data_IF_302320022522
#
_entry.id   IF_302320022522
#
_cell.length_a   1.000
_cell.length_b   1.000
_cell.length_c   1.000
_cell.angle_alpha   90.00
_cell.angle_beta   90.00
_cell.angle_gamma   90.00
#
_symmetry.space_group_name_H-M   'P 1'
#
loop_
_entity.id
_entity.type
_entity.pdbx_description
1 polymer ?
#
# COMPACT_ATOMS: atom_id res chain seq x y z
N UNK A 1 -44.41 -10.53 -2.88
CA UNK A 1 -42.81 -10.79 -3.92
C UNK A 1 -42.49 -10.52 -5.10
N UNK A 2 -41.97 -10.47 -5.86
CA UNK A 2 -40.84 -10.89 -6.44
C UNK A 2 -41.61 -9.82 -8.22
N UNK A 3 -40.49 -8.83 -8.05
CA UNK A 3 -40.59 -8.06 -9.15
C UNK A 3 -39.14 -8.38 -9.50
N UNK A 4 -37.96 -9.15 -9.42
CA UNK A 4 -37.11 -9.60 -10.51
C UNK A 4 -36.68 -8.66 -11.21
N UNK A 5 -35.05 -7.52 -10.30
CA UNK A 5 -33.98 -6.99 -11.20
C UNK A 5 -33.20 -8.07 -11.39
N UNK A 6 -33.38 -8.12 -12.79
CA UNK A 6 -32.15 -9.65 -13.80
C UNK A 6 -31.38 -8.53 -14.69
N UNK A 7 -31.19 -7.40 -15.18
CA UNK A 7 -30.33 -6.78 -15.62
C UNK A 7 -29.07 -5.99 -15.16
N UNK A 8 -28.87 -6.06 -13.67
CA UNK A 8 -26.98 -5.81 -13.43
C UNK A 8 -25.85 -6.69 -13.68
N UNK A 9 -26.58 -7.92 -14.08
CA UNK A 9 -25.47 -8.93 -13.81
C UNK A 9 -24.37 -9.51 -14.64
N UNK A 10 -24.60 -8.65 -15.84
CA UNK A 10 -23.98 -8.38 -17.46
C UNK A 10 -22.75 -7.73 -17.36
N UNK A 11 -23.23 -6.19 -16.67
CA UNK A 11 -22.24 -4.77 -16.68
C UNK A 11 -21.20 -5.19 -15.49
N UNK A 12 -21.58 -5.76 -14.20
CA UNK A 12 -20.55 -6.27 -13.39
C UNK A 12 -19.84 -7.31 -14.12
N UNK A 13 -20.58 -8.64 -14.43
CA UNK A 13 -19.37 -9.43 -15.01
C UNK A 13 -18.21 -8.55 -16.29
N UNK A 14 -18.44 -8.34 -17.27
CA UNK A 14 -17.56 -7.62 -18.32
C UNK A 14 -16.93 -6.39 -17.90
N UNK A 15 -17.34 -5.68 -17.07
CA UNK A 15 -16.17 -4.93 -15.71
C UNK A 15 -15.13 -6.10 -15.04
N UNK A 16 -15.60 -6.90 -14.52
CA UNK A 16 -14.70 -7.85 -13.96
C UNK A 16 -13.79 -8.61 -15.05
N UNK A 17 -14.53 -9.17 -15.90
CA UNK A 17 -13.56 -9.79 -17.53
C UNK A 17 -12.99 -8.76 -17.59
N UNK A 18 -13.13 -7.28 -18.03
CA UNK A 18 -11.89 -6.36 -18.42
C UNK A 18 -10.94 -6.17 -17.28
N UNK A 19 -11.02 -6.26 -16.21
CA UNK A 19 -10.27 -6.22 -14.82
C UNK A 19 -9.61 -7.23 -15.08
N UNK A 20 -9.74 -8.28 -15.22
CA UNK A 20 -8.66 -9.56 -15.23
C UNK A 20 -7.73 -9.76 -16.69
N UNK A 21 -8.48 -9.48 -17.84
CA UNK A 21 -7.55 -9.42 -18.60
C UNK A 21 -6.46 -8.20 -18.91
N UNK A 22 -7.04 -6.82 -17.94
CA UNK A 22 -5.81 -5.67 -17.88
C UNK A 22 -4.82 -5.72 -16.66
N UNK A 23 -5.51 -6.66 -15.61
CA UNK A 23 -4.71 -7.35 -14.59
C UNK A 23 -3.54 -8.12 -15.20
N UNK A 24 -3.63 -9.53 -16.07
CA UNK A 24 -2.75 -10.32 -16.76
C UNK A 24 -2.20 -9.54 -17.59
N UNK A 25 -2.45 -8.39 -18.56
CA UNK A 25 -1.81 -8.14 -19.74
C UNK A 25 -0.69 -6.91 -18.69
N UNK A 26 -1.09 -5.86 -17.27
CA UNK A 26 -0.56 -5.55 -16.54
C UNK A 26 0.88 -6.23 -16.12
N UNK A 27 0.39 -7.10 -15.49
CA UNK A 27 1.33 -8.72 -14.65
C UNK A 27 2.30 -8.61 -15.58
N UNK A 28 1.81 -9.32 -16.89
CA UNK A 28 2.50 -9.78 -18.29
C UNK A 28 3.62 -8.45 -18.62
N UNK A 29 3.60 -7.18 -18.72
CA UNK A 29 4.42 -6.06 -18.93
C UNK A 29 5.32 -5.98 -17.57
N UNK A 30 5.24 -6.11 -16.70
CA UNK A 30 6.00 -5.90 -15.62
C UNK A 30 6.79 -7.13 -15.40
N UNK A 31 6.96 -8.19 -15.85
CA UNK A 31 7.79 -9.50 -16.09
C UNK A 31 8.49 -9.35 -17.13
N UNK A 32 7.86 -8.39 -18.64
CA UNK A 32 8.63 -8.22 -19.69
C UNK A 32 10.20 -7.02 -19.11
N UNK A 33 9.61 -6.39 -18.25
CA UNK A 33 10.51 -4.53 -18.63
C UNK A 33 10.10 -4.59 -17.02
N UNK A 34 10.77 -5.02 -16.02
CA UNK A 34 11.22 -4.52 -14.77
C UNK A 34 11.52 -2.92 -14.16
N UNK A 35 12.58 -2.59 -15.13
CA UNK A 35 12.63 -1.43 -14.90
C UNK A 35 11.93 -0.56 -14.98
N UNK A 36 10.81 -0.62 -16.42
CA UNK A 36 9.72 0.25 -16.71
C UNK A 36 8.87 -0.20 -15.44
N UNK A 37 8.61 -1.21 -15.00
CA UNK A 37 7.56 -1.59 -14.22
C UNK A 37 7.51 -0.62 -13.10
N UNK A 38 9.17 -1.03 -12.19
CA UNK A 38 9.95 0.01 -11.20
C UNK A 38 9.86 1.52 -11.26
N UNK A 39 10.21 2.32 -12.24
CA UNK A 39 9.84 3.74 -12.63
C UNK A 39 8.68 3.61 -12.59
N UNK A 40 7.63 3.35 -13.04
CA UNK A 40 6.69 3.36 -12.84
C UNK A 40 5.49 3.40 -11.09
N UNK A 41 6.22 2.56 -10.63
CA UNK A 41 6.63 2.38 -9.35
C UNK A 41 6.49 3.32 -8.32
N UNK A 42 8.23 3.54 -8.78
CA UNK A 42 8.48 5.16 -8.05
C UNK A 42 7.37 6.49 -7.75
N UNK A 43 6.87 7.02 -9.44
CA UNK A 43 6.26 7.48 -9.48
C UNK A 43 4.56 7.46 -8.68
N UNK A 44 4.37 6.67 -8.36
CA UNK A 44 3.40 6.03 -8.13
C UNK A 44 3.52 6.45 -6.51
N UNK A 45 4.39 6.06 -5.89
CA UNK A 45 5.04 6.17 -4.42
C UNK A 45 5.24 7.69 -4.20
N UNK A 46 6.26 8.02 -4.84
CA UNK A 46 6.39 9.43 -5.35
C UNK A 46 5.16 10.65 -4.92
N UNK A 47 3.91 10.47 -5.58
CA UNK A 47 2.11 10.83 -5.82
C UNK A 47 1.87 10.37 -4.18
N UNK A 48 2.04 9.62 -3.96
CA UNK A 48 1.57 8.65 -2.42
C UNK A 48 2.02 9.77 -1.97
N UNK A 49 3.48 9.65 -1.69
CA UNK A 49 3.72 10.87 -0.83
C UNK A 49 4.06 11.75 -0.48
N UNK A 50 3.61 12.40 -1.69
CA UNK A 50 3.10 13.76 -1.83
C UNK A 50 2.22 14.05 -1.13
N UNK A 51 0.45 13.42 -1.93
CA UNK A 51 -0.97 13.29 -1.22
C UNK A 51 -1.12 13.14 0.12
N UNK A 52 -0.01 12.21 0.54
CA UNK A 52 0.00 12.08 2.01
C UNK A 52 0.40 13.08 3.08
N UNK A 53 1.41 13.64 2.51
CA UNK A 53 1.83 14.71 3.09
C UNK A 53 1.20 16.34 3.53
N UNK A 54 0.30 16.40 2.42
CA UNK A 54 -0.01 17.35 1.72
C UNK A 54 -1.41 17.42 2.75
N UNK A 55 -2.18 15.97 2.84
CA UNK A 55 -3.54 15.96 3.70
C UNK A 55 -2.95 16.13 5.45
N UNK A 56 -1.42 15.33 5.42
CA UNK A 56 -1.03 14.90 6.99
C UNK A 56 -0.79 16.61 7.34
N UNK A 57 -0.44 17.84 6.49
CA UNK A 57 0.11 19.10 6.63
C UNK A 57 -1.38 20.21 7.00
N UNK A 58 -1.99 19.50 5.99
CA UNK A 58 -3.67 20.33 6.09
C UNK A 58 -4.52 19.62 7.52
N UNK A 59 -4.51 18.31 7.98
CA UNK A 59 -4.82 18.12 9.44
C UNK A 59 -4.03 18.70 10.03
N UNK A 60 -2.67 18.71 10.46
CA UNK A 60 -2.31 19.89 10.91
C UNK A 60 -2.97 20.78 11.44
N UNK A 61 -3.18 21.62 10.31
CA UNK A 61 -3.51 23.23 10.65
C UNK A 61 -4.61 22.93 11.27
N UNK A 62 -5.04 22.03 11.38
CA UNK A 62 -7.01 21.89 11.90
C UNK A 62 -6.68 21.41 13.47
N UNK A 63 -5.65 20.72 13.44
CA UNK A 63 -5.18 20.41 15.37
C UNK A 63 -4.50 22.09 15.98
N UNK A 64 -4.13 23.28 15.26
CA UNK A 64 -4.08 24.29 15.93
C UNK A 64 -4.65 24.80 16.70
N UNK A 65 -6.12 24.48 17.13
CA UNK A 65 -6.60 24.38 18.48
C UNK A 65 -6.15 23.84 19.92
N UNK A 66 -5.79 22.94 19.48
CA UNK A 66 -5.30 21.64 20.42
C UNK A 66 -3.28 21.68 21.07
N UNK A 67 -3.14 23.05 20.85
CA UNK A 67 -1.71 23.21 21.51
C UNK A 67 0.16 22.64 20.74
N UNK A 68 0.22 22.30 21.32
CA UNK A 68 1.71 22.23 20.21
C UNK A 68 1.88 20.57 19.67
N UNK A 69 0.75 19.86 20.17
CA UNK A 69 0.28 18.50 19.20
C UNK A 69 0.14 18.91 17.59
N UNK A 70 -0.25 19.81 17.52
CA UNK A 70 0.13 20.58 15.92
C UNK A 70 1.50 20.32 15.25
N UNK A 71 2.61 20.66 15.85
CA UNK A 71 3.82 20.51 14.86
C UNK A 71 4.26 19.44 14.44
N UNK A 72 3.57 17.93 15.73
CA UNK A 72 4.41 16.72 14.64
C UNK A 72 3.92 15.97 13.70
N UNK A 73 2.21 16.19 13.29
CA UNK A 73 1.58 16.02 12.00
C UNK A 73 2.17 16.98 10.90
N UNK A 74 2.86 18.16 11.09
CA UNK A 74 3.28 19.44 9.80
C UNK A 74 4.82 18.29 9.42
N UNK A 75 5.60 18.42 11.07
CA UNK A 75 7.05 18.00 10.43
C UNK A 75 7.24 16.55 10.19
N UNK A 76 6.01 15.65 9.92
CA UNK A 76 5.77 14.30 9.24
C UNK A 76 5.42 14.77 7.75
N UNK A 77 4.43 15.41 7.40
CA UNK A 77 4.16 15.83 6.21
C UNK A 77 4.88 16.43 5.28
N UNK A 78 5.60 17.54 6.03
CA UNK A 78 7.13 17.91 5.60
C UNK A 78 8.10 16.97 5.24
N UNK A 79 8.48 16.21 5.89
CA UNK A 79 8.93 14.90 5.39
C UNK A 79 8.80 13.77 4.39
N UNK A 80 7.18 13.78 4.52
CA UNK A 80 6.75 12.74 3.60
C UNK A 80 6.90 13.54 1.65
N UNK A 81 6.88 14.89 1.81
CA UNK A 81 6.52 15.80 0.35
C UNK A 81 8.29 16.06 0.21
N UNK A 82 9.84 15.38 1.28
CA UNK A 82 10.67 15.68 1.29
C UNK A 82 11.10 15.07 0.19
N UNK A 83 10.77 12.97 0.39
CA UNK A 83 10.76 11.89 0.29
C UNK A 83 10.10 11.94 -1.34
N UNK A 84 8.99 12.53 -1.48
CA UNK A 84 8.23 12.68 -2.60
C UNK A 84 9.43 13.50 -3.51
N UNK A 85 10.07 14.64 -2.92
CA UNK A 85 10.48 15.55 -4.17
C UNK A 85 12.01 14.37 -4.17
N UNK A 86 12.63 13.88 -3.58
CA UNK A 86 13.91 12.87 -3.52
C UNK A 86 13.54 11.78 -4.69
N UNK A 87 12.02 11.46 -3.99
CA UNK A 87 11.89 9.88 -5.03
C UNK A 87 11.90 10.65 -6.94
N UNK A 88 11.11 11.73 -6.94
CA UNK A 88 11.29 12.46 -8.14
C UNK A 88 11.91 12.60 -8.58
N UNK A 89 13.25 13.36 -8.04
CA UNK A 89 14.83 13.76 -8.78
C UNK A 89 15.58 12.62 -9.08
N UNK A 90 15.13 11.55 -8.25
CA UNK A 90 16.16 10.26 -8.96
C UNK A 90 15.05 9.71 -9.77
N UNK A 91 14.53 9.71 -10.48
CA UNK A 91 13.63 8.54 -11.20
C UNK A 91 14.60 8.97 -12.54
N UNK A 92 15.13 8.29 -14.06
CA UNK A 92 14.68 7.40 -13.52
C UNK A 92 15.87 5.71 -13.08
N UNK A 93 16.76 6.04 -12.52
CA UNK A 93 18.18 5.23 -12.06
C UNK A 93 17.43 4.37 -10.73
N UNK A 94 16.22 4.79 -10.00
CA UNK A 94 15.75 4.94 -8.90
C UNK A 94 15.47 3.13 -8.92
N UNK A 95 14.87 2.77 -10.05
CA UNK A 95 13.84 1.52 -9.96
C UNK A 95 13.85 0.63 -9.46
N UNK A 96 15.59 -0.03 -9.81
CA UNK A 96 15.78 -0.82 -9.05
C UNK A 96 16.46 -1.06 -7.47
N UNK A 97 16.44 0.18 -7.11
CA UNK A 97 16.63 0.03 -5.56
C UNK A 97 15.15 0.02 -5.11
N UNK A 98 13.95 0.96 -5.59
CA UNK A 98 13.01 0.60 -4.76
C UNK A 98 12.27 -0.67 -5.01
N UNK A 99 12.27 -1.51 -5.71
CA UNK A 99 11.97 -3.00 -6.42
C UNK A 99 12.74 -3.84 -4.74
N UNK A 100 13.97 -3.58 -4.80
CA UNK A 100 14.99 -3.97 -3.58
C UNK A 100 13.95 -3.94 -2.39
N UNK A 101 13.42 -2.55 -2.06
CA UNK A 101 13.08 -2.03 -0.72
C UNK A 101 11.87 -2.92 -0.51
N UNK A 102 11.23 -2.51 -1.39
CA UNK A 102 9.58 -3.32 -1.22
C UNK A 102 9.25 -4.29 -1.27
N UNK A 103 10.27 -5.48 -1.86
CA UNK A 103 10.37 -7.02 -1.65
C UNK A 103 11.08 -7.11 0.10
N UNK A 104 12.17 -6.31 0.57
CA UNK A 104 12.88 -6.58 1.61
C UNK A 104 11.99 -5.78 2.80
N UNK A 105 10.47 -5.31 2.73
CA UNK A 105 9.64 -4.66 3.42
C UNK A 105 8.66 -5.85 3.49
N UNK A 106 8.11 -6.73 2.58
CA UNK A 106 7.63 -7.65 2.38
C UNK A 106 8.30 -8.57 3.11
N UNK A 107 9.45 -9.09 2.80
CA UNK A 107 9.91 -10.44 3.40
C UNK A 107 9.91 -9.92 5.02
N UNK A 108 10.15 -8.76 5.62
CA UNK A 108 10.41 -8.45 6.92
C UNK A 108 9.26 -8.44 7.71
N UNK A 109 7.87 -8.27 7.03
CA UNK A 109 6.56 -8.13 7.53
C UNK A 109 5.94 -9.05 7.81
N UNK A 110 6.23 -10.33 6.50
CA UNK A 110 5.99 -11.92 6.11
C UNK A 110 6.32 -12.29 7.69
N UNK A 111 7.72 -12.19 8.03
CA UNK A 111 8.58 -12.76 8.82
C UNK A 111 7.87 -12.54 10.25
N UNK A 112 7.90 -11.60 10.39
CA UNK A 112 6.58 -11.17 11.59
C UNK A 112 5.35 -11.36 11.73
N UNK A 113 4.33 -11.87 10.21
CA UNK A 113 3.28 -11.96 10.49
C UNK A 113 3.03 -13.73 11.15
N UNK A 114 4.73 -14.20 10.22
CA UNK A 114 4.62 -15.80 11.15
C UNK A 114 4.95 -16.02 12.50
N UNK A 115 5.91 -15.16 12.82
CA UNK A 115 6.22 -15.55 14.44
C UNK A 115 5.01 -15.28 15.39
N UNK A 116 3.78 -13.60 14.85
CA UNK A 116 2.76 -13.60 15.39
C UNK A 116 1.37 -15.12 15.61
N UNK A 117 1.37 -16.05 14.24
CA UNK A 117 1.32 -16.73 13.97
C UNK A 117 1.18 -18.39 14.93
N UNK A 118 2.75 -17.96 14.54
CA UNK A 118 3.19 -19.18 15.93
C UNK A 118 2.99 -19.25 17.53
N UNK A 119 2.84 -17.98 17.66
CA UNK A 119 2.78 -17.34 19.49
C UNK A 119 1.63 -17.64 19.37
N UNK A 120 0.43 -17.34 18.45
CA UNK A 120 -1.09 -17.86 18.20
C UNK A 120 -1.31 -19.22 18.65
N UNK A 121 -0.59 -20.00 17.83
CA UNK A 121 -1.32 -21.15 17.32
C UNK A 121 -0.43 -22.19 18.69
N UNK A 122 0.69 -21.13 19.02
CA UNK A 122 1.11 -22.52 20.38
C UNK A 122 0.50 -21.70 21.99
N UNK A 123 0.04 -20.34 21.90
CA UNK A 123 -1.22 -20.28 22.80
C UNK A 123 -2.04 -21.44 22.85
N UNK A 124 -2.90 -21.66 21.96
CA UNK A 124 -4.32 -22.33 21.58
C UNK A 124 -3.83 -23.79 21.44
N UNK A 125 -2.70 -24.75 21.34
CA UNK A 125 -2.32 -25.24 21.59
C UNK A 125 -2.25 -25.73 23.37
N UNK A 126 -1.66 -24.84 24.16
CA UNK A 126 -2.08 -24.44 25.49
C UNK A 126 -3.27 -25.11 26.32
N UNK A 127 -4.35 -24.12 25.59
CA UNK A 127 -5.57 -24.04 26.52
C UNK A 127 -6.10 -25.21 25.90
N UNK A 128 -5.94 -25.88 24.80
CA UNK A 128 -6.55 -27.05 24.99
C UNK A 128 -6.04 -28.35 25.08
N UNK A 129 -4.95 -28.24 25.92
CA UNK A 129 -4.14 -29.16 26.97
C UNK A 129 -4.76 -29.10 28.01
N UNK A 130 -5.46 -28.01 28.40
CA UNK A 130 -5.55 -27.79 29.75
C UNK A 130 -6.84 -28.19 30.34
N UNK A 131 -7.82 -28.23 29.00
CA UNK A 131 -9.23 -28.40 29.10
C UNK A 131 -8.95 -30.24 29.02
N UNK A 132 -8.71 -31.07 28.58
CA UNK A 132 -8.44 -32.40 28.58
C UNK A 132 -7.34 -33.25 30.00
#
# INVERSE_FOLDING_TARGET
QTIIDREEKWRGRMIHVLLAVLYICSGALVLVNPAAASAALTLLLAGMFFGLGVIRILHGFQLRKLGWKWVMPVLVGAVDILFALILALSWPVSGLWVIGVFVSVELIMYGWMLTFTALAARKLGKELAEDT
#
